data_IF_491346361371
#
_entry.id   IF_491346361371
#
_cell.length_a   1.000
_cell.length_b   1.000
_cell.length_c   1.000
_cell.angle_alpha   90.00
_cell.angle_beta   90.00
_cell.angle_gamma   90.00
#
_symmetry.space_group_name_H-M   'P 1'
#
loop_
_entity.id
_entity.type
_entity.pdbx_description
1 polymer ?
#
# COMPACT_ATOMS: atom_id res chain seq x y z
N UNK A 1 13.34 -11.01 -26.39
CA UNK A 1 12.29 -11.52 -25.70
C UNK A 1 12.28 -9.79 -24.24
N UNK A 2 11.01 -9.33 -25.04
CA UNK A 2 10.84 -7.91 -24.62
C UNK A 2 10.60 -8.07 -23.15
N UNK A 3 10.69 -8.05 -21.84
CA UNK A 3 10.62 -8.40 -20.16
C UNK A 3 9.49 -7.92 -20.21
N UNK A 4 8.61 -8.41 -19.36
CA UNK A 4 7.14 -8.39 -19.60
C UNK A 4 6.68 -7.40 -18.02
N UNK A 5 7.83 -7.21 -17.21
CA UNK A 5 7.99 -6.48 -16.39
C UNK A 5 8.33 -4.68 -16.93
N UNK A 6 7.78 -4.00 -15.96
CA UNK A 6 7.94 -2.82 -16.09
C UNK A 6 9.15 -2.50 -15.44
N UNK A 7 10.05 -1.50 -16.19
CA UNK A 7 11.27 -1.31 -15.61
C UNK A 7 11.57 0.05 -14.13
N UNK A 8 11.77 -0.53 -12.96
CA UNK A 8 11.92 -0.21 -11.72
C UNK A 8 12.89 0.89 -12.05
N UNK A 9 14.19 1.18 -12.55
CA UNK A 9 15.43 1.81 -12.11
C UNK A 9 15.04 3.01 -12.19
N UNK A 10 13.71 3.58 -12.23
CA UNK A 10 13.86 5.06 -11.85
C UNK A 10 12.50 5.23 -10.66
N UNK A 11 12.24 4.33 -10.17
CA UNK A 11 10.92 3.92 -9.19
C UNK A 11 10.98 5.18 -8.32
N UNK A 12 10.59 6.64 -7.90
CA UNK A 12 11.16 6.67 -6.26
C UNK A 12 10.20 5.94 -5.41
N UNK A 13 11.69 5.55 -4.61
CA UNK A 13 11.07 4.80 -3.27
C UNK A 13 9.97 5.95 -2.46
N UNK A 14 8.77 4.91 -1.88
CA UNK A 14 7.96 5.66 -0.89
C UNK A 14 7.86 5.29 0.25
N UNK A 15 8.16 6.15 1.27
CA UNK A 15 8.09 5.64 2.43
C UNK A 15 6.63 4.89 3.21
N UNK A 16 5.90 5.52 2.17
CA UNK A 16 4.07 4.84 2.88
C UNK A 16 3.76 3.40 2.06
N UNK A 17 4.50 3.00 0.53
CA UNK A 17 4.14 2.41 -0.10
C UNK A 17 5.76 1.74 -0.88
N UNK A 18 5.36 0.26 -0.83
CA UNK A 18 6.66 -1.14 -1.01
C UNK A 18 5.56 -1.63 -2.28
N UNK A 19 6.34 -1.81 -3.88
CA UNK A 19 5.68 -2.34 -4.74
C UNK A 19 6.05 -4.27 -4.30
N UNK A 20 4.97 -4.71 -4.54
CA UNK A 20 5.37 -5.95 -4.19
C UNK A 20 5.42 -6.71 -5.36
N UNK A 21 4.79 -6.37 -6.64
CA UNK A 21 4.47 -7.18 -7.72
C UNK A 21 4.28 -6.08 -8.89
N UNK A 22 4.96 -6.53 -10.00
CA UNK A 22 4.69 -5.60 -11.35
C UNK A 22 4.71 -6.39 -12.39
N UNK A 23 3.59 -6.57 -13.64
CA UNK A 23 3.08 -6.87 -14.45
C UNK A 23 2.66 -6.64 -15.80
N UNK A 24 3.34 -6.78 -16.81
CA UNK A 24 2.78 -5.67 -18.00
C UNK A 24 2.60 -6.97 -18.81
N UNK A 25 0.57 -7.06 -19.32
CA UNK A 25 0.49 -7.87 -20.12
C UNK A 25 0.13 -6.93 -21.36
N UNK A 26 0.05 -7.47 -22.64
CA UNK A 26 -0.02 -7.26 -24.01
C UNK A 26 -1.45 -8.00 -24.47
N UNK A 27 -2.62 -7.57 -24.83
CA UNK A 27 -3.88 -7.99 -24.80
C UNK A 27 -4.46 -6.60 -26.47
N UNK A 28 -5.08 -8.18 -27.14
CA UNK A 28 -5.62 -7.50 -28.47
C UNK A 28 -7.43 -7.50 -28.52
N UNK A 29 -7.90 -6.36 -28.15
CA UNK A 29 -9.39 -6.20 -28.35
C UNK A 29 -9.73 -5.82 -29.77
N UNK A 30 -10.76 -6.68 -29.85
CA UNK A 30 -11.64 -6.89 -30.72
C UNK A 30 -13.28 -6.06 -30.67
N UNK A 31 -13.27 -4.45 -30.63
CA UNK A 31 -14.37 -3.76 -30.56
C UNK A 31 -15.26 -3.87 -31.50
N UNK A 32 -16.90 -4.19 -30.86
CA UNK A 32 -18.15 -3.93 -31.52
C UNK A 32 -18.22 -3.25 -32.60
N UNK A 33 -17.44 -1.69 -32.98
CA UNK A 33 -17.29 -1.11 -33.68
C UNK A 33 -16.49 -1.67 -34.66
N UNK A 34 -15.51 -2.18 -34.87
CA UNK A 34 -14.50 -2.75 -35.85
C UNK A 34 -13.93 -3.60 -35.75
N UNK A 35 -15.03 -5.41 -35.96
CA UNK A 35 -14.57 -6.52 -35.97
C UNK A 35 -13.63 -7.08 -36.60
N UNK A 36 -13.09 -6.40 -37.41
CA UNK A 36 -11.58 -6.61 -38.66
C UNK A 36 -10.38 -6.60 -38.18
N UNK A 37 -10.70 -5.86 -37.45
CA UNK A 37 -8.85 -5.03 -36.63
C UNK A 37 -8.85 -4.87 -34.95
N UNK A 38 -7.65 -5.99 -34.75
CA UNK A 38 -7.52 -5.92 -33.46
C UNK A 38 -6.82 -4.47 -33.39
N UNK A 39 -7.36 -4.21 -31.69
CA UNK A 39 -6.54 -3.64 -31.31
C UNK A 39 -5.32 -3.75 -30.07
N UNK A 40 -4.30 -3.13 -29.82
CA UNK A 40 -3.87 -3.58 -29.00
C UNK A 40 -3.15 -2.53 -27.98
N UNK A 41 -3.90 -3.20 -26.56
CA UNK A 41 -3.66 -2.69 -25.59
C UNK A 41 -2.69 -3.30 -24.53
N UNK A 42 -1.75 -2.39 -24.08
CA UNK A 42 -0.99 -2.71 -22.79
C UNK A 42 -0.91 -2.45 -21.28
N UNK A 43 -1.40 -3.47 -21.02
CA UNK A 43 -1.88 -3.45 -19.32
C UNK A 43 -0.83 -3.31 -18.07
N UNK A 44 -0.81 -2.65 -17.58
CA UNK A 44 0.15 -2.67 -16.81
C UNK A 44 -0.38 -2.67 -15.40
N UNK A 45 -0.17 -3.93 -14.47
CA UNK A 45 -0.68 -4.25 -13.07
C UNK A 45 0.44 -3.84 -12.25
N UNK A 46 0.02 -3.29 -11.13
CA UNK A 46 1.00 -3.07 -9.75
C UNK A 46 0.23 -3.06 -8.55
N UNK A 47 0.89 -4.09 -7.63
CA UNK A 47 0.52 -4.09 -6.42
C UNK A 47 1.25 -3.97 -5.73
N UNK A 48 0.66 -2.66 -4.64
CA UNK A 48 0.90 -1.60 -4.39
C UNK A 48 0.91 -2.28 -2.71
N UNK A 49 2.05 -2.28 -1.52
CA UNK A 49 1.20 -2.54 -0.05
C UNK A 49 1.49 -1.40 0.72
N UNK A 50 1.00 -0.94 1.52
CA UNK A 50 0.82 0.06 2.71
C UNK A 50 1.83 -0.14 3.53
N UNK A 51 2.77 0.67 4.04
CA UNK A 51 3.88 0.70 5.15
C UNK A 51 3.00 1.64 6.12
N UNK A 52 2.22 1.17 7.10
CA UNK A 52 1.82 2.05 8.59
C UNK A 52 2.69 2.38 9.36
N UNK A 53 3.99 2.86 8.90
CA UNK A 53 5.29 2.73 10.10
C UNK A 53 4.91 4.35 10.88
N UNK A 54 4.62 5.10 10.13
CA UNK A 54 4.26 6.29 10.55
C UNK A 54 2.96 6.50 12.00
N UNK A 55 2.34 5.79 10.96
CA UNK A 55 1.11 5.79 11.61
C UNK A 55 1.17 4.74 13.50
N UNK A 56 1.87 3.65 13.30
CA UNK A 56 2.09 2.88 14.52
C UNK A 56 2.96 3.33 15.18
N UNK A 57 3.71 4.69 15.12
CA UNK A 57 4.80 4.92 15.72
C UNK A 57 3.52 6.22 16.74
N UNK A 58 3.09 7.45 15.52
CA UNK A 58 2.63 8.45 16.55
C UNK A 58 1.21 8.44 16.63
N UNK A 59 0.45 7.20 15.90
CA UNK A 59 -0.73 7.20 16.93
C UNK A 59 -0.60 5.71 17.88
N UNK A 60 -0.12 4.83 16.80
CA UNK A 60 -0.61 3.40 18.37
C UNK A 60 0.06 3.61 19.53
N UNK A 61 1.40 4.17 19.42
CA UNK A 61 2.20 4.23 20.74
C UNK A 61 1.70 5.42 21.93
N UNK A 62 0.86 6.46 21.54
CA UNK A 62 0.39 7.53 22.61
C UNK A 62 -0.41 6.59 22.72
N UNK A 63 -1.78 6.33 22.28
CA UNK A 63 -2.89 5.57 22.42
C UNK A 63 -2.74 4.67 23.36
N UNK A 64 -1.88 3.57 22.99
CA UNK A 64 -1.45 2.73 24.21
C UNK A 64 -1.01 3.18 25.33
N UNK A 65 0.18 3.86 25.37
CA UNK A 65 -0.11 5.13 26.42
C UNK A 65 -0.92 5.48 27.71
N UNK A 66 -1.46 6.29 26.73
CA UNK A 66 -3.01 6.73 27.51
C UNK A 66 -3.58 5.84 28.21
N UNK A 67 -3.87 4.59 27.57
CA UNK A 67 -5.00 3.54 28.04
C UNK A 67 -4.14 2.74 29.06
N UNK A 68 -3.20 2.57 29.05
CA UNK A 68 -2.13 1.95 30.31
C UNK A 68 -2.17 3.27 31.47
N UNK A 69 -1.88 4.58 31.56
CA UNK A 69 -1.86 5.37 32.27
C UNK A 69 -3.53 5.62 33.14
N UNK A 70 -4.52 5.61 32.16
CA UNK A 70 -5.75 5.17 32.60
C UNK A 70 -6.10 4.37 33.46
N UNK A 71 -5.43 2.89 32.96
CA UNK A 71 -5.41 1.22 33.97
C UNK A 71 -4.60 1.81 35.18
N UNK A 72 -3.76 2.68 34.80
CA UNK A 72 -2.76 2.61 36.63
C UNK A 72 -3.62 3.51 37.69
N UNK A 73 -4.24 4.80 37.01
CA UNK A 73 -4.90 5.45 37.77
C UNK A 73 -6.01 4.68 38.62
N UNK A 74 -6.30 3.48 38.05
CA UNK A 74 -7.41 2.99 38.93
C UNK A 74 -6.82 1.74 39.96
N UNK A 75 -4.96 1.87 39.67
CA UNK A 75 -4.25 0.69 40.76
C UNK A 75 -3.56 2.06 41.90
N UNK A 76 -4.04 3.38 41.31
CA UNK A 76 -3.40 4.49 42.35
C UNK A 76 -4.24 4.43 43.54
N UNK A 77 -3.73 4.18 45.13
CA UNK A 77 -4.91 4.32 45.98
C UNK A 77 -5.74 5.71 46.09
N UNK A 78 -6.68 5.90 46.07
CA UNK A 78 -7.37 7.42 46.79
C UNK A 78 -6.71 8.34 47.53
N UNK A 79 -5.96 7.87 48.33
CA UNK A 79 -4.94 9.02 49.28
C UNK A 79 -4.10 9.34 48.70
N UNK A 80 -4.25 9.59 47.27
CA UNK A 80 -2.92 10.10 46.60
C UNK A 80 -3.20 11.53 45.96
N UNK A 81 -4.54 11.87 46.37
CA UNK A 81 -4.95 13.24 45.74
C UNK A 81 -5.15 14.60 46.59
#
# INVERSE_FOLDING_TARGET
PESDQPDLSNFMESGEWVIKESRGWKHWVFYSCCPNTPYLDITYHFVMQRLPLYFIVNVIIPCLLFSFLTGLVFYLPTDSG
#
